data_IF_336479490344
#
_entry.id   IF_336479490344
#
_cell.length_a   1.000
_cell.length_b   1.000
_cell.length_c   1.000
_cell.angle_alpha   90.00
_cell.angle_beta   90.00
_cell.angle_gamma   90.00
#
_symmetry.space_group_name_H-M   'P 1'
#
loop_
_entity.id
_entity.type
_entity.pdbx_description
1 polymer ?
#
# COMPACT_ATOMS: atom_id res chain seq x y z
N UNK A 1 29.86 -1.31 21.24
CA UNK A 1 29.42 -2.36 21.09
C UNK A 1 28.21 -1.52 19.79
N UNK A 2 27.90 -2.27 18.61
CA UNK A 2 27.20 -1.65 17.52
C UNK A 2 26.22 -2.31 17.90
N UNK A 3 24.79 -1.17 18.13
CA UNK A 3 23.41 -1.38 18.22
C UNK A 3 23.01 -2.30 17.11
N UNK A 4 22.30 -3.59 17.62
CA UNK A 4 21.58 -4.20 17.06
C UNK A 4 20.83 -3.76 16.01
N UNK A 5 20.67 -4.29 14.83
CA UNK A 5 19.66 -3.78 13.67
C UNK A 5 18.24 -4.21 14.28
N UNK A 6 17.26 -3.51 14.10
CA UNK A 6 16.01 -3.78 14.56
C UNK A 6 15.05 -4.08 13.46
N UNK A 7 14.95 -4.99 12.23
CA UNK A 7 14.74 -4.81 11.27
C UNK A 7 13.11 -4.76 11.12
N UNK A 8 12.43 -5.71 12.33
CA UNK A 8 10.46 -5.01 12.12
C UNK A 8 10.54 -3.96 12.72
N UNK A 9 11.18 -3.08 13.22
CA UNK A 9 11.24 -1.92 13.28
C UNK A 9 11.55 -0.49 12.29
N UNK A 10 11.96 -1.41 10.92
CA UNK A 10 11.82 -0.94 10.11
C UNK A 10 11.02 -0.99 9.05
N UNK A 11 10.58 -2.52 9.27
CA UNK A 11 9.44 -2.81 8.27
C UNK A 11 7.84 -2.10 9.09
N UNK A 12 7.80 -2.14 10.20
CA UNK A 12 6.91 -1.15 10.80
C UNK A 12 7.12 0.22 10.01
N UNK A 13 8.12 0.99 10.00
CA UNK A 13 8.64 2.45 9.72
C UNK A 13 7.81 2.31 8.48
N UNK A 14 8.06 1.59 7.79
CA UNK A 14 8.18 1.13 6.14
C UNK A 14 6.55 1.30 5.80
N UNK A 15 5.82 0.19 6.17
CA UNK A 15 4.28 0.32 6.50
C UNK A 15 3.71 1.41 7.31
N UNK A 16 4.35 2.13 8.20
CA UNK A 16 3.51 3.72 8.36
C UNK A 16 3.53 4.57 7.40
N UNK A 17 4.19 4.36 6.13
CA UNK A 17 4.21 5.36 5.06
C UNK A 17 3.19 5.08 3.97
N UNK A 18 2.89 3.53 3.92
CA UNK A 18 1.64 2.99 2.90
C UNK A 18 0.28 3.91 3.81
N UNK A 19 -0.09 3.71 5.00
CA UNK A 19 -0.75 4.25 5.75
C UNK A 19 -1.02 5.86 5.58
N UNK A 20 0.48 6.54 5.64
CA UNK A 20 -0.25 7.99 4.99
C UNK A 20 0.02 8.44 3.53
N UNK A 21 0.67 7.54 2.75
CA UNK A 21 0.16 7.87 1.37
C UNK A 21 -1.28 7.63 0.94
N UNK A 22 -1.71 6.00 1.36
CA UNK A 22 -3.40 6.00 1.31
C UNK A 22 -4.13 7.22 1.68
N UNK A 23 -3.74 7.48 2.93
CA UNK A 23 -4.98 8.83 3.73
C UNK A 23 -4.87 10.20 2.82
N UNK A 24 -3.53 10.72 2.38
CA UNK A 24 -3.39 11.43 1.65
C UNK A 24 -4.00 11.81 0.16
N UNK A 25 -3.74 10.21 -0.51
CA UNK A 25 -4.81 10.40 -1.76
C UNK A 25 -6.23 10.49 -1.38
N UNK A 26 -6.58 9.35 -0.61
CA UNK A 26 -8.48 9.84 -0.05
C UNK A 26 -8.64 10.98 0.29
N UNK A 27 -7.40 11.78 0.65
CA UNK A 27 -8.03 13.24 1.64
C UNK A 27 -8.29 14.24 -0.09
N UNK A 28 -7.05 13.72 -0.32
CA UNK A 28 -7.06 14.66 -2.13
C UNK A 28 -8.06 14.03 -3.29
N UNK A 29 -8.82 12.90 -2.80
CA UNK A 29 -10.28 12.16 -3.65
C UNK A 29 -10.99 13.25 -3.17
N UNK A 30 -11.26 13.38 -1.92
CA UNK A 30 -12.33 13.64 -1.07
C UNK A 30 -12.79 15.26 -1.50
N UNK A 31 -11.51 15.88 -1.13
CA UNK A 31 -11.02 17.74 -1.15
C UNK A 31 -11.07 18.07 -2.12
N UNK A 32 -10.32 17.40 -3.22
CA UNK A 32 -9.46 17.88 -4.70
C UNK A 32 -8.38 19.19 -3.99
N UNK A 33 -7.84 18.68 -2.92
CA UNK A 33 -6.64 19.48 -2.54
C UNK A 33 -5.49 19.00 -3.15
N UNK A 34 -4.70 19.80 -3.75
CA UNK A 34 -3.27 19.75 -4.45
C UNK A 34 -1.99 19.58 -3.57
N UNK A 35 -2.52 19.86 -1.74
CA UNK A 35 -1.28 19.64 -1.74
C UNK A 35 -0.83 18.54 -0.93
N UNK A 36 -2.09 17.74 -0.72
CA UNK A 36 -2.20 16.44 -0.78
C UNK A 36 -1.79 15.31 -1.34
N UNK A 37 -1.89 15.45 -2.73
CA UNK A 37 -1.67 14.79 -4.10
C UNK A 37 0.20 15.20 -3.58
N UNK A 38 0.49 16.67 -3.59
CA UNK A 38 1.83 16.87 -3.68
C UNK A 38 2.91 16.00 -2.22
N UNK A 39 2.75 16.14 -0.62
CA UNK A 39 3.04 15.32 0.25
C UNK A 39 3.11 13.67 -0.43
N UNK A 40 1.87 13.08 -1.05
CA UNK A 40 2.40 12.12 -1.77
C UNK A 40 3.74 11.71 -2.30
N UNK A 41 3.59 12.67 -3.26
CA UNK A 41 4.88 12.05 -3.82
C UNK A 41 6.52 12.47 -3.00
N UNK A 42 6.41 13.45 -2.34
CA UNK A 42 7.29 13.82 -1.15
C UNK A 42 7.46 12.21 -0.28
N UNK A 43 6.05 11.92 0.36
CA UNK A 43 6.45 11.02 1.15
C UNK A 43 6.81 9.58 0.26
N UNK A 44 6.80 9.02 -0.92
CA UNK A 44 7.67 8.02 -1.78
C UNK A 44 8.79 8.28 -1.75
N UNK A 45 8.93 9.56 -2.06
CA UNK A 45 10.88 9.75 -1.84
C UNK A 45 11.53 9.33 -0.19
N UNK A 46 10.80 9.49 0.62
CA UNK A 46 11.30 9.03 1.96
C UNK A 46 10.84 8.01 2.32
N UNK A 47 9.90 7.32 1.90
CA UNK A 47 9.98 5.59 2.52
C UNK A 47 10.63 5.14 1.34
N UNK A 48 10.91 5.73 0.01
CA UNK A 48 12.24 4.73 -1.03
C UNK A 48 13.74 5.04 -0.41
N UNK A 49 13.72 6.22 0.42
CA UNK A 49 15.21 6.24 1.02
C UNK A 49 15.11 5.36 2.89
N UNK A 50 13.96 5.03 3.41
CA UNK A 50 14.26 3.94 4.38
C UNK A 50 14.58 2.81 4.06
N UNK A 51 13.73 2.71 2.63
CA UNK A 51 13.89 0.97 1.91
C UNK A 51 15.15 1.18 2.01
N UNK A 52 16.11 1.54 1.10
CA UNK A 52 17.76 1.57 1.07
C UNK A 52 18.31 1.58 2.33
N UNK A 53 18.10 1.88 3.49
CA UNK A 53 18.38 2.09 4.14
C UNK A 53 18.38 0.48 5.21
N UNK A 54 17.34 -0.32 4.72
CA UNK A 54 17.13 -0.98 5.33
C UNK A 54 18.11 -2.22 3.99
N UNK A 55 17.76 -1.99 3.37
CA UNK A 55 18.27 -2.83 1.95
C UNK A 55 20.10 -2.98 2.65
N UNK A 56 20.65 -1.24 3.02
CA UNK A 56 22.02 -1.24 2.97
C UNK A 56 22.37 -2.19 4.94
N UNK A 57 21.57 -2.25 5.87
CA UNK A 57 21.67 -3.17 6.69
C UNK A 57 21.68 -4.49 6.60
N UNK A 58 20.82 -4.64 5.69
CA UNK A 58 20.15 -6.16 5.39
C UNK A 58 21.89 -6.89 4.59
N UNK A 59 22.20 -6.03 4.12
CA UNK A 59 23.72 -6.28 3.43
C UNK A 59 24.77 -6.60 4.41
N UNK A 60 25.18 -5.33 5.37
CA UNK A 60 26.22 -5.58 6.42
C UNK A 60 25.37 -6.51 7.67
N UNK A 61 24.93 -6.85 7.56
CA UNK A 61 24.40 -7.91 8.90
C UNK A 61 24.58 -9.33 8.78
N UNK A 62 25.24 -9.77 9.42
CA UNK A 62 25.24 -11.35 9.51
C UNK A 62 24.05 -12.37 10.06
N UNK A 63 23.49 -11.63 10.77
CA UNK A 63 22.61 -12.82 11.48
C UNK A 63 21.17 -11.45 11.42
N UNK A 64 20.31 -12.45 11.08
CA UNK A 64 18.57 -11.96 11.25
C UNK A 64 17.84 -12.28 11.64
N UNK A 65 17.04 -11.81 12.21
CA UNK A 65 15.59 -12.44 13.57
C UNK A 65 14.50 -13.35 11.93
N UNK A 66 14.70 -13.25 10.95
CA UNK A 66 13.76 -14.20 9.85
C UNK A 66 15.18 -14.26 8.69
N UNK A 67 14.34 -14.84 7.84
CA UNK A 67 15.35 -15.10 6.72
C UNK A 67 15.36 -13.84 5.81
N UNK A 68 16.69 -13.86 5.32
CA UNK A 68 16.71 -12.42 4.61
C UNK A 68 16.70 -11.97 3.43
N UNK A 69 15.84 -13.22 2.74
CA UNK A 69 15.43 -13.04 1.52
C UNK A 69 13.74 -12.75 2.01
N UNK A 70 13.31 -12.98 3.02
CA UNK A 70 12.03 -12.93 3.88
C UNK A 70 11.95 -11.07 4.31
N UNK A 71 12.83 -10.66 4.81
CA UNK A 71 12.79 -9.26 5.07
C UNK A 71 12.95 -8.43 3.71
N UNK A 72 13.92 -8.71 2.56
CA UNK A 72 14.06 -8.08 1.48
C UNK A 72 12.94 -8.02 0.65
N UNK A 73 11.92 -9.54 0.43
CA UNK A 73 11.04 -9.74 -0.07
C UNK A 73 9.87 -8.85 0.33
N UNK A 74 9.44 -8.73 1.54
CA UNK A 74 8.14 -7.80 2.64
C UNK A 74 8.47 -6.03 2.35
N UNK A 75 9.91 -6.44 2.44
CA UNK A 75 9.72 -4.81 2.23
C UNK A 75 9.98 -4.27 0.86
N UNK A 76 10.14 -5.01 -0.03
CA UNK A 76 9.69 -4.84 -1.70
C UNK A 76 8.17 -4.67 -2.30
N UNK A 77 7.30 -5.60 -1.32
CA UNK A 77 6.05 -5.66 -1.31
C UNK A 77 5.35 -4.16 -0.77
N UNK A 78 5.76 -3.37 0.13
CA UNK A 78 5.61 -2.55 1.26
C UNK A 78 5.60 -1.39 0.21
N UNK A 79 7.27 -1.30 -0.46
CA UNK A 79 7.38 -0.62 -1.50
C UNK A 79 6.97 -0.16 -2.59
N UNK A 80 6.42 -1.48 -3.67
CA UNK A 80 5.39 -1.76 -4.26
C UNK A 80 3.76 -1.06 -4.36
N UNK A 81 3.40 -0.95 -3.01
CA UNK A 81 2.13 -0.56 -2.38
C UNK A 81 2.45 0.89 -2.65
N UNK A 82 3.48 1.57 -1.95
CA UNK A 82 4.00 3.46 -2.22
C UNK A 82 3.92 3.85 -3.71
N UNK A 83 4.60 3.02 -4.23
CA UNK A 83 4.71 3.00 -5.96
C UNK A 83 3.23 3.74 -6.58
N UNK A 84 2.52 2.31 -6.46
CA UNK A 84 1.41 2.56 -6.78
C UNK A 84 -0.48 3.68 -6.44
N UNK A 85 0.30 3.97 -5.63
CA UNK A 85 -0.32 4.94 -4.94
C UNK A 85 0.07 6.65 -5.49
N UNK A 86 1.32 6.24 -5.32
CA UNK A 86 1.95 7.51 -6.16
C UNK A 86 1.99 8.02 -7.69
N UNK A 87 1.87 6.47 -8.47
CA UNK A 87 1.58 6.78 -9.61
C UNK A 87 0.18 7.10 -10.31
N UNK A 88 -1.00 6.71 -9.27
CA UNK A 88 -2.54 6.71 -9.04
C UNK A 88 -2.56 8.19 -8.95
N UNK A 89 -1.52 8.99 -8.27
CA UNK A 89 -1.56 10.15 -7.97
C UNK A 89 -1.09 11.48 -9.24
N UNK A 90 0.07 10.49 -9.84
CA UNK A 90 0.76 11.57 -10.68
C UNK A 90 -0.58 11.41 -12.30
N UNK A 91 -1.09 10.02 -12.28
CA UNK A 91 -2.33 9.85 -13.40
C UNK A 91 -3.17 10.84 -13.15
N UNK A 92 -3.66 10.97 -12.07
CA UNK A 92 -5.25 11.92 -11.34
C UNK A 92 -4.54 13.24 -12.20
N UNK A 93 -3.19 13.66 -12.03
CA UNK A 93 -2.85 15.06 -12.42
C UNK A 93 -2.46 15.39 -13.80
N UNK A 94 -2.12 14.25 -14.63
CA UNK A 94 -1.66 14.24 -16.02
C UNK A 94 -2.82 13.79 -16.78
N UNK A 95 -4.03 13.01 -16.54
CA UNK A 95 -5.25 12.96 -17.03
C UNK A 95 -6.02 14.05 -17.05
N UNK A 96 -5.86 15.04 -15.60
CA UNK A 96 -6.87 15.70 -14.78
C UNK A 96 -8.13 15.40 -14.67
N UNK A 97 -7.88 14.11 -13.73
CA UNK A 97 -9.18 13.43 -13.58
C UNK A 97 -9.74 14.39 -12.34
N UNK A 98 -11.19 14.28 -12.18
CA UNK A 98 -11.50 14.64 -11.13
C UNK A 98 -12.62 13.80 -10.51
N UNK A 99 -11.37 13.43 -9.34
CA UNK A 99 -12.28 12.46 -8.46
C UNK A 99 -13.98 12.08 -8.56
N UNK A 100 -14.48 10.70 -8.42
CA UNK A 100 -15.94 10.89 -8.13
C UNK A 100 -16.43 9.89 -7.11
N UNK A 101 -17.74 9.33 -6.45
CA UNK A 101 -17.50 9.15 -5.81
C UNK A 101 -16.89 7.60 -5.44
N UNK A 102 -16.96 6.97 -6.81
CA UNK A 102 -16.03 5.89 -6.74
C UNK A 102 -14.76 5.90 -6.34
N UNK A 103 -14.02 6.90 -6.96
CA UNK A 103 -12.94 6.69 -6.24
C UNK A 103 -12.57 7.09 -5.07
N UNK A 104 -13.55 8.19 -4.09
CA UNK A 104 -13.57 8.02 -2.49
C UNK A 104 -13.50 7.20 -2.14
N UNK A 105 -14.68 6.21 -2.77
CA UNK A 105 -15.21 5.24 -1.90
C UNK A 105 -13.55 4.07 -1.84
N UNK A 106 -13.56 3.87 -2.76
CA UNK A 106 -12.26 2.75 -3.22
C UNK A 106 -10.90 3.41 -2.38
N UNK A 107 -10.64 4.88 -2.50
CA UNK A 107 -9.56 5.08 -1.67
C UNK A 107 -9.61 5.05 -0.11
N UNK A 108 -11.20 5.18 0.40
CA UNK A 108 -11.44 5.25 2.07
C UNK A 108 -11.01 3.61 2.14
N UNK A 109 -11.33 2.72 1.25
CA UNK A 109 -11.65 1.16 1.75
C UNK A 109 -9.51 0.73 1.82
N UNK A 110 -9.01 1.52 0.70
CA UNK A 110 -7.38 1.47 0.81
C UNK A 110 -7.04 1.65 2.57
N UNK A 111 -7.28 2.77 2.45
CA UNK A 111 -6.90 3.68 3.88
C UNK A 111 -7.23 2.71 4.92
N UNK A 112 -8.65 2.00 4.95
CA UNK A 112 -8.69 0.94 6.04
C UNK A 112 -7.75 -0.47 5.84
N UNK A 113 -7.60 -0.61 4.63
CA UNK A 113 -6.49 -2.04 4.39
C UNK A 113 -5.16 -1.25 4.83
N UNK A 114 -4.60 -0.28 4.88
CA UNK A 114 -3.33 0.10 5.28
C UNK A 114 -3.30 0.04 6.44
N UNK A 115 -4.44 0.84 7.16
CA UNK A 115 -4.23 0.16 8.85
C UNK A 115 -4.37 -1.18 9.06
N UNK A 116 -4.82 -1.86 8.73
CA UNK A 116 -4.88 -3.57 8.53
C UNK A 116 -3.48 -4.10 8.30
N UNK A 117 -3.07 -3.50 7.73
CA UNK A 117 -1.56 -3.98 6.86
C UNK A 117 -0.51 -3.57 7.85
N UNK A 118 -0.71 -2.15 8.42
CA UNK A 118 0.27 -1.74 9.45
C UNK A 118 0.47 -2.52 10.68
N UNK A 119 -1.12 -3.30 11.15
CA UNK A 119 -1.29 -3.85 12.93
C UNK A 119 -0.73 -5.13 12.42
N UNK A 120 -0.40 -5.19 11.16
CA UNK A 120 -0.25 -6.62 10.73
C UNK A 120 1.40 -6.85 11.00
N UNK A 121 2.17 -5.78 9.82
CA UNK A 121 3.37 -5.67 10.27
C UNK A 121 4.28 -5.33 11.45
N UNK A 122 3.21 -4.50 12.49
CA UNK A 122 3.85 -4.09 13.46
C UNK A 122 3.59 -4.78 14.98
N UNK A 123 2.89 -6.38 14.68
CA UNK A 123 2.36 -7.13 15.64
C UNK A 123 3.43 -8.66 15.46
N UNK A 124 4.36 -8.70 14.15
CA UNK A 124 4.53 -9.61 13.82
C UNK A 124 5.59 -10.16 14.94
N UNK A 125 6.49 -9.44 15.07
CA UNK A 125 7.71 -9.97 16.39
C UNK A 125 6.69 -10.54 17.76
N UNK A 126 5.90 -9.70 17.71
CA UNK A 126 5.50 -9.77 19.49
C UNK A 126 4.45 -10.40 19.50
N UNK A 127 3.48 -10.29 18.40
CA UNK A 127 1.77 -11.35 18.70
C UNK A 127 1.30 -11.55 17.28
N UNK A 128 2.03 -12.99 16.77
CA UNK A 128 1.70 -13.43 15.63
C UNK A 128 0.18 -13.43 15.54
N UNK A 129 -0.60 -13.78 16.27
CA UNK A 129 -2.07 -14.03 16.23
C UNK A 129 -2.88 -12.96 16.03
N UNK A 130 -2.59 -11.70 16.76
CA UNK A 130 -2.97 -10.89 16.78
C UNK A 130 -2.33 -10.40 15.29
N UNK A 131 -1.31 -10.84 14.53
CA UNK A 131 -0.69 -10.20 13.43
C UNK A 131 -1.40 -10.79 12.05
N UNK A 132 -1.66 -12.32 12.25
CA UNK A 132 -2.63 -12.73 11.18
C UNK A 132 -4.35 -12.40 11.40
N UNK A 133 -4.51 -12.14 12.27
CA UNK A 133 -6.16 -11.41 12.49
C UNK A 133 -5.50 -10.54 11.55
N UNK A 134 -4.96 -9.65 11.53
CA UNK A 134 -5.02 -8.24 11.06
C UNK A 134 -4.76 -8.89 9.74
N UNK A 135 -3.58 -9.36 8.72
CA UNK A 135 -3.82 -9.82 7.93
C UNK A 135 -4.92 -10.45 6.98
N UNK A 136 -5.72 -11.29 7.92
CA UNK A 136 -6.89 -11.83 7.57
C UNK A 136 -7.71 -10.53 6.57
N UNK A 137 -8.01 -9.51 8.03
CA UNK A 137 -8.53 -8.46 7.80
C UNK A 137 -8.33 -7.61 6.29
N UNK A 138 -7.11 -7.21 5.61
CA UNK A 138 -6.44 -7.07 4.59
C UNK A 138 -7.03 -8.00 3.32
N UNK A 139 -7.11 -9.28 3.65
CA UNK A 139 -7.20 -9.48 2.23
C UNK A 139 -8.73 -10.29 2.55
N UNK A 140 -9.61 -9.93 3.24
CA UNK A 140 -10.72 -9.61 3.26
C UNK A 140 -11.47 -7.97 2.75
N UNK A 141 -10.35 -7.25 2.77
CA UNK A 141 -10.90 -5.67 2.05
C UNK A 141 -10.95 -5.81 0.49
N UNK A 142 -9.32 -6.48 0.25
CA UNK A 142 -9.77 -6.83 -0.85
C UNK A 142 -10.49 -7.35 -1.90
N UNK A 143 -11.33 -8.37 -1.48
CA UNK A 143 -12.47 -9.03 -2.47
C UNK A 143 -13.47 -7.80 -2.16
N UNK A 144 -13.96 -6.93 -1.27
CA UNK A 144 -14.46 -5.21 -1.19
C UNK A 144 -13.98 -4.63 -1.74
N UNK A 145 -12.66 -4.48 -2.52
CA UNK A 145 -11.97 -3.73 -3.19
C UNK A 145 -12.45 -3.97 -4.82
N UNK A 146 -11.99 -5.27 -5.11
CA UNK A 146 -12.66 -5.73 -6.19
C UNK A 146 -14.26 -5.44 -6.66
N UNK A 147 -15.00 -6.03 -4.99
CA UNK A 147 -16.59 -5.67 -5.76
C UNK A 147 -16.38 -3.92 -5.65
N UNK A 148 -16.30 -3.13 -5.42
CA UNK A 148 -16.17 -1.45 -5.67
C UNK A 148 -15.51 -1.24 -6.86
N UNK A 149 -14.34 -2.00 -7.33
CA UNK A 149 -13.64 -1.47 -8.71
C UNK A 149 -14.84 -2.19 -9.83
N UNK A 150 -14.92 -3.48 -9.77
CA UNK A 150 -15.98 -4.02 -10.64
C UNK A 150 -17.38 -3.05 -10.89
N UNK A 151 -18.33 -2.84 -9.79
CA UNK A 151 -18.86 -1.41 -9.59
C UNK A 151 -18.81 -0.46 -10.69
N UNK A 152 -17.82 0.15 -9.88
CA UNK A 152 -17.01 1.36 -10.51
C UNK A 152 -16.77 1.62 -12.07
N UNK A 153 -16.32 0.41 -12.74
CA UNK A 153 -16.34 -0.15 -13.99
C UNK A 153 -17.60 -0.28 -14.70
N UNK A 154 -18.77 -0.82 -14.40
CA UNK A 154 -20.00 -1.21 -14.55
C UNK A 154 -20.36 0.45 -14.94
N UNK A 155 -20.16 1.09 -13.92
CA UNK A 155 -20.61 3.01 -13.99
C UNK A 155 -19.83 3.90 -15.39
N UNK A 156 -18.61 3.77 -15.18
CA UNK A 156 -18.08 4.34 -16.35
C UNK A 156 -18.70 4.06 -17.97
N UNK A 157 -19.07 2.75 -18.09
CA UNK A 157 -18.85 2.08 -19.47
C UNK A 157 -20.32 2.21 -20.07
N UNK A 158 -21.46 3.04 -19.02
CA UNK A 158 -22.13 3.38 -19.47
C UNK A 158 -22.58 5.42 -19.83
N UNK A 159 -21.33 5.50 -19.97
CA UNK A 159 -20.64 6.45 -20.78
C UNK A 159 -20.55 6.16 -22.17
N UNK A 160 -21.03 7.47 -23.44
CA UNK A 160 -19.98 7.25 -24.45
C UNK A 160 -18.76 8.48 -24.71
N UNK A 161 -18.25 8.67 -23.52
CA UNK A 161 -16.78 9.17 -23.81
C UNK A 161 -15.64 8.31 -23.63
N UNK A 162 -15.28 8.07 -24.44
CA UNK A 162 -14.14 6.79 -24.59
C UNK A 162 -13.07 7.51 -23.60
N UNK A 163 -12.54 8.90 -23.57
CA UNK A 163 -11.65 9.63 -23.03
C UNK A 163 -11.33 9.53 -21.70
N UNK A 164 -12.89 9.73 -21.49
CA UNK A 164 -13.38 9.66 -19.89
C UNK A 164 -13.24 8.24 -19.16
N UNK A 165 -13.96 7.13 -20.14
CA UNK A 165 -13.98 5.52 -20.00
C UNK A 165 -12.35 5.50 -19.80
N UNK A 166 -11.45 5.65 -20.65
CA UNK A 166 -10.10 5.45 -20.44
C UNK A 166 -9.16 5.77 -19.33
N UNK A 167 -9.63 7.00 -18.73
CA UNK A 167 -8.81 7.90 -18.06
C UNK A 167 -8.90 7.05 -16.27
N UNK A 168 -10.78 6.84 -16.55
CA UNK A 168 -10.80 6.07 -14.94
C UNK A 168 -10.77 4.55 -15.02
N UNK A 169 -10.53 3.96 -15.93
CA UNK A 169 -10.22 2.86 -16.12
C UNK A 169 -9.05 2.44 -15.59
N UNK A 170 -7.92 3.57 -16.06
CA UNK A 170 -6.43 3.56 -15.56
C UNK A 170 -6.32 3.52 -14.05
N UNK A 171 -6.94 4.61 -13.53
CA UNK A 171 -6.86 4.89 -12.32
C UNK A 171 -7.32 3.73 -11.33
N UNK A 172 -8.72 2.99 -11.55
CA UNK A 172 -9.06 2.11 -10.39
C UNK A 172 -8.41 0.42 -11.08
N UNK A 173 -7.53 0.19 -11.97
CA UNK A 173 -6.84 -0.52 -12.10
C UNK A 173 -5.85 -0.54 -11.51
N UNK A 174 -4.84 0.27 -11.14
CA UNK A 174 -3.97 1.16 -10.21
C UNK A 174 -4.37 0.43 -9.04
N UNK A 175 -5.30 1.45 -8.58
CA UNK A 175 -6.09 1.16 -6.86
C UNK A 175 -6.38 -0.33 -6.43
N UNK A 176 -6.93 -0.87 -7.92
CA UNK A 176 -7.24 -2.41 -7.36
C UNK A 176 -6.14 -2.99 -7.20
N UNK A 177 -4.71 -2.75 -8.15
CA UNK A 177 -3.62 -3.60 -7.70
C UNK A 177 -2.58 -2.97 -6.63
N UNK A 178 -3.11 -1.87 -6.51
CA UNK A 178 -2.43 -1.83 -4.85
C UNK A 178 -3.25 -2.59 -3.64
N UNK A 179 -4.36 -3.04 -3.81
CA UNK A 179 -4.98 -3.46 -2.67
C UNK A 179 -4.43 -5.09 -2.92
N UNK A 180 -4.16 -6.00 -4.52
CA UNK A 180 -3.47 -6.97 -4.92
C UNK A 180 -2.21 -6.60 -4.20
N UNK A 181 -1.45 -5.93 -4.21
CA UNK A 181 0.32 -5.80 -3.55
C UNK A 181 -0.28 -5.97 -2.23
N UNK A 182 -1.08 -5.82 -1.50
CA UNK A 182 -1.31 -5.36 -0.22
C UNK A 182 -2.07 -7.18 0.37
N UNK A 183 -2.10 -7.36 -0.34
CA UNK A 183 -2.84 -8.66 -0.30
C UNK A 183 -1.78 -9.67 -0.39
N UNK A 184 -1.25 -9.84 -1.34
CA UNK A 184 -0.20 -10.74 -1.63
C UNK A 184 1.05 -10.20 -0.01
N UNK A 185 1.29 -8.78 0.23
CA UNK A 185 2.07 -8.52 1.46
C UNK A 185 1.64 -9.28 2.48
N UNK A 186 0.42 -9.89 2.58
CA UNK A 186 -0.52 -10.56 3.89
C UNK A 186 0.10 -11.95 3.62
N UNK A 187 -0.08 -12.48 2.87
CA UNK A 187 -0.04 -13.75 2.01
C UNK A 187 1.59 -14.20 2.48
N UNK A 188 2.33 -13.31 1.84
CA UNK A 188 4.20 -13.50 2.51
C UNK A 188 4.04 -13.52 3.97
N UNK A 189 3.48 -12.43 4.72
CA UNK A 189 3.53 -12.54 6.07
C UNK A 189 3.15 -13.52 6.82
N UNK A 190 2.30 -14.32 6.66
CA UNK A 190 1.52 -15.74 6.79
C UNK A 190 2.33 -16.43 6.55
N UNK A 191 3.17 -16.58 5.16
CA UNK A 191 4.43 -17.40 5.37
C UNK A 191 5.52 -17.70 6.00
N UNK A 192 5.68 -16.58 5.96
CA UNK A 192 7.12 -16.40 7.11
C UNK A 192 6.54 -16.96 8.37
N UNK A 193 5.42 -16.66 8.94
CA UNK A 193 4.66 -17.46 10.55
C UNK A 193 4.97 -19.17 10.52
N UNK A 194 4.88 -19.66 9.52
CA UNK A 194 5.04 -21.17 8.77
C UNK A 194 6.24 -21.08 9.01
N UNK A 195 7.22 -20.41 8.82
CA UNK A 195 8.99 -20.87 8.73
C UNK A 195 9.56 -20.77 10.31
N UNK A 196 8.66 -19.81 11.06
CA UNK A 196 9.22 -19.43 12.09
C UNK A 196 8.68 -20.57 13.39
#
# INVERSE_FOLDING_TARGET
>A
MKKKVDFFALLEAQSSYAVKAMSLLSEYCLTGNEEMANNVIALEEEADQLRRTLIEKLNNTYITPIDREDLFHLSRLLDEIIDYIKTSVDEIHLFKIIPNGDLVRITATLVEMAGHLHDAIAKMENDQEASKAAAYKVKHLENVMESLTKGAYATIFESDDFKMIFKYNEIYRHLNHTADVADSAMDFLLDIFVKM
#
